data_IF_952967964353
#
_entry.id   IF_952967964353
#
_cell.length_a   1.000
_cell.length_b   1.000
_cell.length_c   1.000
_cell.angle_alpha   90.00
_cell.angle_beta   90.00
_cell.angle_gamma   90.00
#
_symmetry.space_group_name_H-M   'P 1'
#
loop_
_entity.id
_entity.type
_entity.pdbx_description
1 polymer ?
#
# COMPACT_ATOMS: atom_id res chain seq x y z
N UNK A 1 14.28 -76.04 10.71
CA UNK A 1 14.15 -74.62 11.15
C UNK A 1 14.42 -73.57 10.72
N UNK A 2 14.42 -73.61 9.18
CA UNK A 2 14.06 -72.59 8.16
C UNK A 2 13.20 -71.81 8.02
N UNK A 3 11.43 -72.43 8.39
CA UNK A 3 10.46 -72.02 8.28
C UNK A 3 10.08 -70.31 9.35
N UNK A 4 10.53 -71.14 10.33
CA UNK A 4 10.62 -70.55 12.09
C UNK A 4 11.15 -68.92 11.92
N UNK A 5 12.67 -68.91 11.20
CA UNK A 5 13.12 -67.65 10.95
C UNK A 5 12.44 -67.18 9.59
N UNK A 6 11.77 -67.18 9.03
CA UNK A 6 11.09 -66.58 7.74
C UNK A 6 9.71 -66.11 8.36
N UNK A 7 9.21 -66.39 9.09
CA UNK A 7 7.93 -65.75 9.94
C UNK A 7 8.10 -64.47 10.33
N UNK A 8 9.02 -65.11 11.37
CA UNK A 8 9.96 -63.82 12.33
C UNK A 8 10.44 -62.53 11.57
N UNK A 9 10.51 -62.53 10.52
CA UNK A 9 11.48 -61.50 9.35
C UNK A 9 9.89 -60.97 8.78
N UNK A 10 9.26 -61.38 8.46
CA UNK A 10 8.29 -60.82 7.95
C UNK A 10 6.93 -59.93 8.99
N UNK A 11 6.72 -60.51 10.39
CA UNK A 11 6.43 -59.62 11.40
C UNK A 11 6.99 -58.91 11.97
N UNK A 12 8.78 -58.67 11.95
CA UNK A 12 9.22 -57.65 12.31
C UNK A 12 9.29 -56.35 10.93
N UNK A 13 9.35 -56.83 9.99
CA UNK A 13 9.51 -55.94 9.14
C UNK A 13 7.94 -55.62 8.82
N UNK A 14 6.91 -56.38 9.18
CA UNK A 14 5.12 -55.63 8.87
C UNK A 14 5.24 -54.76 10.09
N UNK A 15 5.65 -55.07 11.09
CA UNK A 15 5.43 -53.80 12.50
C UNK A 15 6.15 -52.58 12.22
N UNK A 16 7.45 -53.01 11.21
CA UNK A 16 8.17 -51.46 11.02
C UNK A 16 7.44 -50.81 10.54
N UNK A 17 6.96 -51.34 9.33
CA UNK A 17 6.08 -50.42 8.06
C UNK A 17 4.55 -50.03 8.45
N UNK A 18 4.11 -50.62 9.55
CA UNK A 18 3.03 -50.12 10.26
C UNK A 18 3.49 -48.89 11.22
N UNK A 19 4.39 -48.54 11.83
CA UNK A 19 5.21 -47.46 12.75
C UNK A 19 4.93 -46.51 11.81
N UNK A 20 6.19 -47.07 10.46
CA UNK A 20 6.37 -46.11 9.62
C UNK A 20 5.26 -45.13 9.36
N UNK A 21 4.27 -45.85 8.54
CA UNK A 21 2.87 -45.52 8.35
C UNK A 21 2.23 -44.87 8.97
N UNK A 22 2.18 -44.86 10.46
CA UNK A 22 1.34 -44.42 11.21
C UNK A 22 2.02 -42.72 11.71
N UNK A 23 3.27 -42.58 11.79
CA UNK A 23 4.56 -41.57 11.77
C UNK A 23 4.37 -40.44 10.59
N UNK A 24 4.50 -41.22 9.33
CA UNK A 24 3.69 -40.79 8.13
C UNK A 24 2.40 -39.91 8.23
N UNK A 25 1.39 -40.31 8.86
CA UNK A 25 -0.06 -40.32 9.02
C UNK A 25 0.43 -39.18 9.69
N UNK A 26 0.55 -39.28 10.78
CA UNK A 26 0.75 -37.77 11.52
C UNK A 26 1.16 -36.79 11.67
N UNK A 27 2.38 -36.98 10.53
CA UNK A 27 3.05 -36.12 10.18
C UNK A 27 2.53 -34.96 8.88
N UNK A 28 1.49 -35.79 8.17
CA UNK A 28 1.01 -35.12 7.04
C UNK A 28 -0.51 -34.74 7.69
N UNK A 29 -0.81 -35.32 8.54
CA UNK A 29 -2.42 -34.43 9.36
C UNK A 29 -1.38 -33.78 10.77
N UNK A 30 -0.55 -33.17 10.53
CA UNK A 30 0.24 -31.79 11.22
C UNK A 30 0.77 -30.77 10.31
N UNK A 31 0.87 -31.05 9.12
CA UNK A 31 1.60 -30.57 7.88
C UNK A 31 -0.17 -29.80 7.31
N UNK A 32 -1.51 -30.14 7.13
CA UNK A 32 -2.50 -30.16 7.09
C UNK A 32 -2.87 -29.13 8.07
N UNK A 33 -2.55 -29.02 9.17
CA UNK A 33 -3.20 -27.96 10.36
C UNK A 33 -2.85 -27.13 10.26
N UNK A 34 -1.16 -27.09 9.71
CA UNK A 34 -0.29 -26.01 9.74
C UNK A 34 -0.79 -25.14 8.58
N UNK A 35 -0.96 -26.03 7.35
CA UNK A 35 -1.32 -25.07 6.24
C UNK A 35 -2.68 -24.34 6.59
N UNK A 36 -3.59 -25.49 6.93
CA UNK A 36 -5.41 -24.64 7.17
C UNK A 36 -4.83 -23.09 7.86
N UNK A 37 -3.65 -23.29 8.89
CA UNK A 37 -4.40 -22.23 9.82
C UNK A 37 -3.53 -20.95 9.09
N UNK A 38 -2.68 -21.01 8.15
CA UNK A 38 -2.05 -20.29 7.43
C UNK A 38 -2.93 -19.82 6.41
N UNK A 39 -4.20 -20.51 5.73
CA UNK A 39 -5.06 -20.19 4.96
C UNK A 39 -5.43 -19.12 5.54
N UNK A 40 -6.42 -19.18 6.89
CA UNK A 40 -7.14 -18.77 7.67
C UNK A 40 -6.86 -17.65 8.01
N UNK A 41 -5.07 -17.10 8.20
CA UNK A 41 -4.46 -15.91 8.07
C UNK A 41 -4.32 -15.01 7.53
N UNK A 42 -4.21 -15.72 5.94
CA UNK A 42 -4.10 -15.45 4.73
C UNK A 42 -5.21 -14.87 4.17
N UNK A 43 -6.42 -15.84 4.59
CA UNK A 43 -7.99 -14.79 3.89
C UNK A 43 -8.37 -13.94 4.75
N UNK A 44 -7.94 -13.59 5.78
CA UNK A 44 -8.62 -12.89 7.25
C UNK A 44 -8.03 -11.27 6.53
N UNK A 45 -6.49 -11.33 6.05
CA UNK A 45 -6.02 -10.52 5.39
C UNK A 45 -6.32 -10.07 4.45
N UNK A 46 -6.41 -10.86 3.84
CA UNK A 46 -6.57 -10.72 2.30
C UNK A 46 -8.14 -9.58 2.32
N UNK A 47 -9.26 -10.09 3.34
CA UNK A 47 -10.83 -9.84 3.09
C UNK A 47 -10.69 -7.75 3.76
N UNK A 48 -9.85 -7.58 4.68
CA UNK A 48 -8.97 -6.51 4.87
C UNK A 48 -8.92 -5.83 3.99
N UNK A 49 -8.21 -6.04 3.19
CA UNK A 49 -7.01 -5.29 2.45
C UNK A 49 -8.90 -4.85 1.09
N UNK A 50 -9.69 -6.37 0.94
CA UNK A 50 -10.65 -6.13 -0.06
C UNK A 50 -11.88 -4.79 1.02
N UNK A 51 -11.97 -4.98 2.15
CA UNK A 51 -13.03 -3.88 2.55
C UNK A 51 -12.29 -2.70 2.97
N UNK A 52 -10.90 -2.73 2.83
CA UNK A 52 -10.46 -0.96 2.93
C UNK A 52 -10.82 -0.76 1.40
N UNK A 53 -10.27 -1.45 0.11
CA UNK A 53 -10.55 -1.14 -1.05
C UNK A 53 -11.81 -0.46 -1.51
N UNK A 54 -12.65 -1.40 -0.73
CA UNK A 54 -14.17 -0.83 -0.97
C UNK A 54 -14.35 0.31 -0.50
N UNK A 55 -14.33 0.73 0.79
CA UNK A 55 -14.30 1.73 1.17
C UNK A 55 -13.94 2.68 0.64
N UNK A 56 -12.84 2.83 -0.07
CA UNK A 56 -11.90 3.78 -0.72
C UNK A 56 -12.79 4.11 -2.46
N UNK A 57 -13.66 3.50 -2.48
CA UNK A 57 -14.30 3.69 -3.50
C UNK A 57 -15.63 4.89 -2.95
N UNK A 58 -15.62 5.53 -2.11
CA UNK A 58 -16.35 6.65 -1.37
C UNK A 58 -15.78 7.90 -1.58
N UNK A 59 -14.60 7.54 -1.43
CA UNK A 59 -14.06 8.94 -1.81
C UNK A 59 -14.16 9.66 -3.48
N UNK A 60 -14.57 11.11 -3.04
CA UNK A 60 -15.23 11.82 -3.95
C UNK A 60 -14.44 11.85 -5.66
N UNK A 61 -14.80 11.66 -6.43
CA UNK A 61 -14.69 11.49 -7.90
C UNK A 61 -13.67 12.92 -8.50
N UNK A 62 -14.33 13.92 -7.29
CA UNK A 62 -13.82 15.42 -7.99
C UNK A 62 -12.61 15.85 -7.54
N UNK A 63 -12.03 15.30 -6.69
CA UNK A 63 -10.55 15.50 -6.12
C UNK A 63 -9.89 13.76 -6.98
N UNK A 64 -10.35 12.76 -6.90
CA UNK A 64 -9.56 11.72 -6.94
C UNK A 64 -9.72 10.76 -7.87
N UNK A 65 -9.18 10.33 -8.40
CA UNK A 65 -9.13 9.05 -9.76
C UNK A 65 -8.87 8.02 -9.66
N UNK A 66 -9.26 6.44 -9.07
CA UNK A 66 -8.52 5.58 -9.33
C UNK A 66 -8.04 5.20 -10.23
N UNK A 67 -6.82 4.42 -10.64
CA UNK A 67 -6.42 3.45 -11.47
C UNK A 67 -5.73 2.09 -10.62
N UNK A 68 -6.55 1.26 -11.42
CA UNK A 68 -6.41 0.02 -11.06
C UNK A 68 -5.17 -0.82 -10.93
N UNK A 69 -4.91 -0.42 -12.38
CA UNK A 69 -3.44 -0.75 -12.71
C UNK A 69 -2.27 -0.46 -11.59
N UNK A 70 -2.27 0.01 -11.03
CA UNK A 70 -1.43 0.51 -10.34
C UNK A 70 -1.75 0.50 -9.03
N UNK A 71 -2.70 0.40 -8.35
CA UNK A 71 -3.73 0.31 -7.24
C UNK A 71 -3.63 1.71 -6.26
N UNK A 72 -3.99 3.11 -7.15
CA UNK A 72 -3.40 4.51 -6.31
C UNK A 72 -4.50 5.57 -7.17
N UNK A 73 -4.45 6.25 -6.27
CA UNK A 73 -5.54 7.66 -6.41
C UNK A 73 -4.47 8.63 -6.87
N UNK A 74 -5.27 8.99 -8.07
CA UNK A 74 -4.33 9.65 -8.99
C UNK A 74 -5.02 11.62 -8.26
N UNK A 75 -4.68 12.19 -7.50
CA UNK A 75 -5.57 13.69 -7.49
C UNK A 75 -5.88 14.90 -8.45
N UNK A 76 -6.60 14.68 -8.52
CA UNK A 76 -7.30 15.41 -9.96
C UNK A 76 -7.33 16.90 -9.81
N UNK A 77 -6.36 17.57 -9.04
CA UNK A 77 -5.72 18.53 -9.03
C UNK A 77 -4.30 18.75 -10.05
N UNK A 78 -4.38 19.44 -11.12
CA UNK A 78 -3.20 19.44 -11.81
C UNK A 78 -2.28 21.02 -10.78
N UNK A 79 -1.01 20.54 -10.23
CA UNK A 79 -0.55 21.67 -10.06
C UNK A 79 0.80 21.42 -10.81
N UNK A 80 1.30 23.05 -10.94
CA UNK A 80 2.16 23.31 -11.95
C UNK A 80 3.57 24.51 -11.67
N UNK A 81 4.52 23.79 -11.41
CA UNK A 81 5.68 24.27 -10.26
C UNK A 81 6.27 25.30 -11.40
N UNK A 82 6.85 26.59 -10.95
CA UNK A 82 8.28 26.45 -11.85
C UNK A 82 9.50 25.53 -11.69
N UNK A 83 10.36 25.88 -12.56
CA UNK A 83 11.53 24.92 -12.34
C UNK A 83 12.40 25.02 -10.80
N UNK A 84 12.95 23.25 -10.54
CA UNK A 84 13.37 23.52 -9.10
C UNK A 84 12.51 24.13 -7.90
N UNK A 85 11.27 23.99 -8.25
CA UNK A 85 10.24 24.79 -7.04
C UNK A 85 9.15 23.98 -6.54
N UNK A 86 9.25 23.87 -5.16
CA UNK A 86 8.14 22.87 -4.34
C UNK A 86 7.69 23.17 -3.44
N UNK A 87 7.43 24.56 -3.11
CA UNK A 87 6.84 25.56 -2.52
C UNK A 87 5.24 25.66 -3.07
N UNK A 88 3.78 25.46 -2.66
CA UNK A 88 2.92 25.42 -2.68
C UNK A 88 2.40 26.98 -3.21
N UNK A 89 3.04 27.91 -2.70
CA UNK A 89 3.08 29.46 -2.94
C UNK A 89 3.82 29.65 -3.75
N UNK A 90 4.68 28.90 -5.00
CA UNK A 90 4.95 29.58 -5.97
C UNK A 90 4.52 28.46 -7.25
N UNK A 91 3.35 27.74 -7.32
CA UNK A 91 2.38 27.47 -8.09
C UNK A 91 2.20 28.70 -8.83
N UNK A 92 1.93 28.15 -10.26
CA UNK A 92 1.71 28.93 -11.48
C UNK A 92 0.19 28.21 -11.63
N UNK A 93 -0.91 29.85 -11.42
CA UNK A 93 -2.07 29.04 -11.35
C UNK A 93 -2.96 30.17 -12.12
N UNK A 94 -4.34 30.04 -13.15
CA UNK A 94 -4.65 31.54 -13.33
C UNK A 94 -5.22 32.03 -12.08
N UNK A 95 -5.84 30.97 -11.26
CA UNK A 95 -6.22 31.40 -9.84
C UNK A 95 -5.85 30.44 -8.81
N UNK A 96 -4.64 30.78 -8.23
CA UNK A 96 -3.91 30.37 -6.82
C UNK A 96 -5.03 30.43 -5.83
N UNK A 97 -5.58 30.94 -5.53
CA UNK A 97 -6.37 30.59 -4.52
C UNK A 97 -7.18 29.21 -4.73
N UNK A 98 -8.35 29.61 -5.95
CA UNK A 98 -9.29 28.11 -5.98
C UNK A 98 -8.35 27.07 -6.06
N UNK A 99 -6.97 26.96 -6.56
CA UNK A 99 -6.18 26.27 -6.62
C UNK A 99 -5.99 25.57 -5.45
N UNK A 100 -5.85 26.05 -4.41
CA UNK A 100 -5.01 26.20 -3.28
C UNK A 100 -6.78 25.62 -2.28
N UNK A 101 -7.67 26.32 -2.66
CA UNK A 101 -8.50 25.82 -1.66
C UNK A 101 -9.24 24.24 -2.77
N UNK A 102 -9.10 23.92 -3.63
CA UNK A 102 -9.39 22.61 -4.12
C UNK A 102 -8.77 21.59 -3.47
N UNK A 103 -7.15 21.84 -3.85
CA UNK A 103 -6.05 21.48 -2.50
C UNK A 103 -6.63 20.88 -0.92
N UNK A 104 -6.96 22.30 -0.61
CA UNK A 104 -7.47 21.80 1.24
C UNK A 104 -8.71 21.21 1.29
N UNK A 105 -9.83 21.21 0.21
CA UNK A 105 -10.78 20.13 0.46
C UNK A 105 -10.61 18.45 -0.67
N UNK A 106 -9.37 18.56 -1.10
CA UNK A 106 -9.25 17.25 -1.23
C UNK A 106 -8.85 16.85 -0.06
N UNK A 107 -7.99 17.53 0.55
CA UNK A 107 -7.34 16.90 1.97
C UNK A 107 -8.55 16.80 3.11
N UNK A 108 -9.87 17.61 3.49
CA UNK A 108 -10.59 17.16 3.97
C UNK A 108 -11.43 15.98 3.86
N UNK A 109 -11.50 15.76 2.25
CA UNK A 109 -12.03 14.53 1.87
C UNK A 109 -11.09 13.25 2.29
N UNK A 110 -10.28 13.36 2.08
CA UNK A 110 -9.33 12.19 3.26
C UNK A 110 -9.66 12.17 4.71
N UNK A 111 -9.49 13.51 4.94
CA UNK A 111 -9.85 13.48 6.72
C UNK A 111 -11.38 12.80 6.87
N UNK A 112 -12.65 13.28 6.36
CA UNK A 112 -13.75 12.67 6.97
C UNK A 112 -13.84 11.36 6.01
N UNK A 113 -13.14 10.88 5.36
CA UNK A 113 -12.96 9.41 4.74
C UNK A 113 -12.48 8.64 6.00
N UNK A 114 -11.58 8.88 6.74
CA UNK A 114 -10.66 8.38 7.36
C UNK A 114 -11.61 8.42 9.26
N UNK A 115 -12.23 9.44 9.18
CA UNK A 115 -12.71 9.75 10.15
C UNK A 115 -14.44 8.94 9.99
N UNK A 116 -15.27 8.60 8.77
CA UNK A 116 -16.15 7.99 8.99
C UNK A 116 -15.90 5.66 9.01
N UNK A 117 -14.46 5.76 8.89
CA UNK A 117 -14.09 4.89 8.78
C UNK A 117 -13.16 4.56 9.77
N UNK A 118 -13.40 4.84 11.37
CA UNK A 118 -12.46 4.79 12.62
C UNK A 118 -11.76 3.35 12.96
N UNK A 119 -12.88 2.15 13.30
CA UNK A 119 -12.47 0.79 13.20
C UNK A 119 -11.45 0.37 12.06
N UNK A 120 -10.90 0.61 11.02
CA UNK A 120 -9.89 0.57 10.13
C UNK A 120 -8.75 1.47 10.78
N UNK A 121 -7.51 0.34 10.76
CA UNK A 121 -5.86 1.06 10.68
C UNK A 121 -5.60 1.41 9.66
N UNK A 122 -5.03 2.66 8.94
CA UNK A 122 -4.63 3.26 8.06
C UNK A 122 -3.06 3.39 7.71
N UNK A 123 -2.35 3.31 6.58
CA UNK A 123 -1.50 4.26 5.60
C UNK A 123 -1.58 5.10 4.79
N UNK A 124 -1.45 6.34 5.06
CA UNK A 124 -2.04 7.33 3.95
C UNK A 124 -0.55 7.51 3.55
N UNK A 125 -0.03 7.46 2.04
CA UNK A 125 1.38 8.16 1.60
C UNK A 125 0.63 8.98 0.69
N UNK A 126 1.29 9.82 0.68
CA UNK A 126 1.40 11.44 -0.18
C UNK A 126 2.40 11.27 -0.68
N UNK A 127 2.66 10.75 -2.10
CA UNK A 127 3.69 11.03 -3.33
C UNK A 127 3.61 12.29 -4.56
N UNK A 128 5.11 12.37 -4.69
CA UNK A 128 4.64 13.82 -5.04
C UNK A 128 5.53 13.06 -6.44
N UNK A 129 5.16 13.40 -7.34
CA UNK A 129 5.56 13.14 -8.89
C UNK A 129 6.66 14.60 -9.41
N UNK A 130 7.52 14.66 -10.75
CA UNK A 130 7.88 15.23 -11.28
C UNK A 130 8.20 14.96 -12.80
N UNK A 131 8.09 16.23 -13.66
CA UNK A 131 8.52 15.85 -14.77
C UNK A 131 9.76 15.50 -15.31
N UNK A 132 10.13 14.49 -16.33
CA UNK A 132 11.07 13.98 -16.64
C UNK A 132 11.56 15.63 -17.45
N UNK A 133 12.43 16.14 -17.14
CA UNK A 133 13.07 16.90 -18.06
C UNK A 133 14.64 17.06 -17.17
N UNK A 134 15.52 17.83 -17.89
CA UNK A 134 17.20 18.58 -17.64
C UNK A 134 17.45 18.67 -16.31
N UNK A 135 16.44 18.63 -15.21
CA UNK A 135 17.19 18.93 -13.36
C UNK A 135 17.51 17.87 -12.85
N UNK A 136 18.36 17.71 -12.11
CA UNK A 136 18.74 16.57 -11.69
C UNK A 136 18.36 15.92 -10.73
N UNK A 137 17.58 16.72 -9.71
CA UNK A 137 17.20 16.44 -8.53
C UNK A 137 15.55 15.89 -8.05
N UNK A 138 15.37 15.44 -9.20
CA UNK A 138 13.69 15.34 -9.79
C UNK A 138 13.57 14.73 -8.34
N UNK A 139 14.05 13.46 -8.14
CA UNK A 139 13.59 12.77 -6.85
C UNK A 139 13.85 13.20 -5.63
N UNK A 140 14.07 14.56 -5.27
CA UNK A 140 14.13 15.14 -4.17
C UNK A 140 12.93 16.82 -4.21
N UNK A 141 12.70 17.06 -5.28
CA UNK A 141 11.89 17.71 -5.81
C UNK A 141 10.76 17.13 -5.67
N UNK A 142 10.59 16.06 -6.01
CA UNK A 142 9.12 15.55 -5.88
C UNK A 142 8.81 15.42 -4.49
N UNK A 143 9.60 14.54 -3.41
CA UNK A 143 9.72 14.37 -2.48
C UNK A 143 9.24 15.62 -1.62
N UNK A 144 9.74 16.52 -1.72
CA UNK A 144 9.56 18.11 -1.06
C UNK A 144 8.31 18.37 -1.44
N UNK A 145 8.06 18.10 -2.42
CA UNK A 145 6.52 18.63 -2.81
C UNK A 145 5.26 17.86 -2.65
N UNK A 146 5.69 16.79 -2.39
CA UNK A 146 4.33 15.84 -1.26
C UNK A 146 4.80 16.30 -0.17
N UNK A 147 5.81 16.25 0.74
CA UNK A 147 6.34 17.11 1.93
C UNK A 147 5.30 18.61 2.29
N UNK A 148 5.31 19.35 1.12
CA UNK A 148 4.93 20.38 1.02
C UNK A 148 3.17 21.08 1.14
N UNK A 149 2.80 19.47 0.10
CA UNK A 149 1.13 19.05 0.32
C UNK A 149 1.15 19.09 1.77
N UNK A 150 1.80 18.28 2.24
CA UNK A 150 1.39 17.79 3.35
C UNK A 150 1.24 18.50 4.47
N UNK A 151 2.68 19.45 4.93
CA UNK A 151 2.11 21.01 5.34
C UNK A 151 1.77 22.02 5.37
N UNK A 152 1.12 21.97 4.04
CA UNK A 152 0.29 22.73 3.63
C UNK A 152 -1.22 22.17 4.48
N UNK A 153 -1.73 20.80 4.15
CA UNK A 153 -2.68 20.04 4.82
C UNK A 153 -3.00 20.77 6.36
N UNK A 154 -1.52 20.06 7.02
CA UNK A 154 -1.74 20.24 8.71
C UNK A 154 -1.55 21.36 9.14
N UNK A 155 -0.39 22.36 8.63
CA UNK A 155 0.45 23.29 9.31
C UNK A 155 -1.03 24.42 8.59
N UNK A 156 -1.01 24.61 7.64
CA UNK A 156 -1.50 25.95 6.90
C UNK A 156 -3.03 25.74 7.20
N UNK A 157 -3.34 24.67 6.90
CA UNK A 157 -5.31 24.27 6.81
C UNK A 157 -5.43 23.62 8.26
N UNK A 158 -5.01 23.07 9.31
CA UNK A 158 -5.42 22.22 10.35
C UNK A 158 -6.34 21.02 10.20
N UNK A 159 -5.72 20.33 9.32
CA UNK A 159 -6.17 18.74 8.82
C UNK A 159 -6.03 17.81 9.70
N UNK A 160 -6.39 17.46 10.29
CA UNK A 160 -6.07 16.51 11.60
C UNK A 160 -6.25 14.90 10.89
N UNK A 161 -5.92 13.81 10.58
CA UNK A 161 -6.33 13.01 9.47
C UNK A 161 -6.49 12.13 11.08
N UNK A 162 -6.66 12.39 11.99
CA UNK A 162 -6.99 11.31 13.23
C UNK A 162 -5.54 9.88 13.47
N UNK A 163 -6.00 9.13 14.25
CA UNK A 163 -5.59 8.50 15.62
C UNK A 163 -5.13 7.28 14.88
N UNK A 164 -6.12 6.99 13.76
CA UNK A 164 -5.72 5.46 13.07
C UNK A 164 -5.64 5.85 11.79
N UNK A 165 -4.86 6.86 11.57
CA UNK A 165 -3.92 6.53 9.95
C UNK A 165 -2.52 7.37 10.30
N UNK A 166 -1.53 6.44 10.04
CA UNK A 166 -0.20 6.86 9.40
C UNK A 166 0.37 7.53 8.41
N UNK A 167 0.96 8.47 8.67
CA UNK A 167 1.10 9.41 7.47
C UNK A 167 2.71 9.03 6.66
N UNK A 168 2.68 8.75 5.71
CA UNK A 168 4.03 8.07 5.16
C UNK A 168 3.96 9.64 3.81
N UNK A 169 5.20 10.33 3.51
CA UNK A 169 5.60 10.84 2.36
C UNK A 169 6.67 10.30 1.45
N UNK A 170 6.38 10.43 0.03
CA UNK A 170 7.10 9.67 -0.64
C UNK A 170 7.21 10.70 -2.44
N UNK A 171 8.47 10.37 -2.51
CA UNK A 171 8.55 10.97 -4.06
C UNK A 171 9.21 10.20 -5.16
N UNK A 172 8.58 9.56 -6.47
CA UNK A 172 8.85 9.01 -7.77
C UNK A 172 9.92 9.76 -8.47
N UNK A 173 9.72 11.00 -8.05
CA UNK A 173 10.79 11.51 -9.38
C UNK A 173 10.12 11.23 -10.84
N UNK A 174 10.70 11.88 -11.63
CA UNK A 174 10.92 11.38 -13.17
C UNK A 174 10.51 10.01 -13.87
N UNK A 175 11.02 8.26 -12.79
CA UNK A 175 10.07 7.72 -13.19
C UNK A 175 11.05 6.95 -13.79
N UNK A 176 13.00 7.42 -13.51
CA UNK A 176 14.25 7.17 -14.39
C UNK A 176 14.77 6.06 -13.62
N UNK A 177 14.22 5.94 -12.58
CA UNK A 177 14.81 4.30 -11.22
C UNK A 177 13.86 3.46 -11.30
N UNK A 178 12.70 3.99 -11.78
CA UNK A 178 11.60 2.79 -11.60
C UNK A 178 10.53 3.13 -12.96
N UNK A 179 10.74 1.62 -13.70
CA UNK A 179 10.45 1.67 -15.18
C UNK A 179 8.70 1.14 -14.96
N UNK A 180 8.27 1.21 -14.18
CA UNK A 180 6.83 0.69 -13.42
C UNK A 180 5.94 1.54 -13.02
N UNK A 181 7.04 2.89 -12.77
CA UNK A 181 5.88 4.28 -12.11
C UNK A 181 5.02 4.32 -13.17
N UNK A 182 3.78 4.95 -12.31
CA UNK A 182 2.96 5.09 -13.14
C UNK A 182 3.07 6.60 -13.70
N UNK A 183 2.89 6.82 -14.89
CA UNK A 183 2.98 7.92 -15.94
C UNK A 183 2.49 8.49 -17.18
N UNK A 184 2.14 10.09 -16.93
CA UNK A 184 1.60 9.94 -18.44
C UNK A 184 2.18 10.57 -19.08
N UNK A 185 1.87 10.45 -20.47
CA UNK A 185 2.42 10.89 -22.03
C UNK A 185 3.04 12.04 -22.08
N UNK A 186 2.06 13.20 -21.59
CA UNK A 186 2.51 14.27 -21.61
C UNK A 186 3.41 14.67 -20.06
N UNK A 187 4.49 14.99 -20.38
CA UNK A 187 5.46 14.75 -19.26
C UNK A 187 4.85 15.98 -18.22
N UNK A 188 4.07 17.23 -18.44
CA UNK A 188 4.03 17.95 -17.75
C UNK A 188 2.83 18.38 -16.68
N UNK A 189 1.75 16.62 -17.90
CA UNK A 189 0.67 16.14 -16.60
C UNK A 189 1.31 15.40 -15.54
N UNK A 190 2.87 14.99 -14.97
CA UNK A 190 3.53 14.40 -14.60
C UNK A 190 3.85 14.94 -13.11
N UNK A 191 3.41 16.54 -12.89
CA UNK A 191 3.27 17.08 -11.76
C UNK A 191 2.11 17.16 -11.01
N UNK A 192 2.12 16.01 -10.13
CA UNK A 192 0.71 15.92 -9.61
C UNK A 192 1.55 14.73 -8.22
N UNK A 193 0.03 14.99 -7.69
CA UNK A 193 0.03 13.75 -6.44
C UNK A 193 -0.56 12.59 -6.67
N UNK A 194 0.17 11.34 -6.21
CA UNK A 194 -0.46 10.46 -5.61
C UNK A 194 -0.94 10.05 -4.47
N UNK A 195 -1.67 9.58 -4.17
CA UNK A 195 -2.89 9.22 -3.10
C UNK A 195 -2.75 7.83 -2.59
N UNK A 196 -2.41 6.86 -1.46
CA UNK A 196 -2.54 5.19 -1.55
C UNK A 196 -3.27 4.96 -0.02
N UNK A 197 -4.06 4.84 0.17
CA UNK A 197 -5.07 4.76 1.08
C UNK A 197 -4.63 2.71 1.55
N UNK A 198 -4.01 2.63 2.38
CA UNK A 198 -3.62 1.42 2.53
C UNK A 198 -3.84 0.54 4.00
N UNK A 199 -4.64 -0.37 4.00
CA UNK A 199 -4.53 -1.10 5.60
C UNK A 199 -3.25 -1.34 6.15
N UNK A 200 -3.27 -0.84 7.43
CA UNK A 200 -1.74 -0.87 7.95
C UNK A 200 -1.42 -2.19 8.40
N UNK A 201 -1.97 -3.57 8.80
CA UNK A 201 -1.37 -4.56 8.87
C UNK A 201 -1.17 -5.42 8.03
N UNK A 202 -0.75 -4.77 6.62
CA UNK A 202 -0.34 -4.85 5.58
C UNK A 202 1.18 -4.94 5.94
N UNK A 203 1.62 -4.07 6.80
CA UNK A 203 3.49 -3.73 7.19
C UNK A 203 3.63 -4.35 8.63
N UNK A 204 2.71 -4.96 9.27
CA UNK A 204 2.84 -5.57 10.70
C UNK A 204 3.08 -7.27 9.78
N UNK A 205 2.40 -7.94 9.17
CA UNK A 205 2.61 -8.97 9.27
C UNK A 205 3.81 -9.72 8.78
N UNK A 206 4.72 -8.90 8.29
CA UNK A 206 6.40 -9.04 8.41
C UNK A 206 7.05 -9.43 9.85
N UNK A 207 6.65 -8.95 10.70
CA UNK A 207 7.39 -9.01 12.27
C UNK A 207 6.81 -10.08 12.92
N UNK A 208 5.57 -10.97 13.19
CA UNK A 208 5.41 -12.04 13.42
C UNK A 208 5.98 -13.50 13.67
N UNK A 209 7.04 -13.31 12.47
CA UNK A 209 7.74 -14.92 12.78
C UNK A 209 9.46 -14.88 13.09
N UNK A 210 9.22 -14.13 13.83
CA UNK A 210 10.73 -14.27 14.40
C UNK A 210 10.87 -15.07 16.53
#
# INVERSE_FOLDING_TARGET
MAQKKESFFWTSYSDLMTSLFFVMLVLFILVIVLLHKRMEATEAQLQEIKKVEESTKDLSKDYFEYRPEYKKYVLNIQVRYPSGKSDLNTIIASDKEDQLNKLANAGKEIRDFLNNHKENQYVLIVEGQASKDNFTYNYELSYQRALALMRFWVDDRGINFGNNCEILISGSGDGKLDTHSMREPVETENQRFLIHILPKNIFESTNENK
#
